data_IF_442307716099
#
_entry.id   IF_442307716099
#
_cell.length_a   1.000
_cell.length_b   1.000
_cell.length_c   1.000
_cell.angle_alpha   90.00
_cell.angle_beta   90.00
_cell.angle_gamma   90.00
#
_symmetry.space_group_name_H-M   'P 1'
#
loop_
_entity.id
_entity.type
_entity.pdbx_description
1 polymer ?
#
# COMPACT_ATOMS: atom_id res chain seq x y z
N UNK A 1 -1.53 -24.23 -42.89
CA UNK A 1 -1.18 -25.33 -41.67
C UNK A 1 -0.42 -24.32 -40.77
N UNK A 2 -0.45 -23.75 -39.85
CA UNK A 2 1.06 -23.31 -39.35
C UNK A 2 1.28 -23.98 -38.27
N UNK A 3 2.71 -24.71 -38.07
CA UNK A 3 3.76 -25.16 -37.19
C UNK A 3 3.77 -24.33 -36.10
N UNK A 4 3.14 -25.27 -35.06
CA UNK A 4 3.47 -24.54 -33.51
C UNK A 4 4.83 -24.73 -33.40
N UNK A 5 5.49 -23.93 -32.80
CA UNK A 5 6.97 -23.59 -32.48
C UNK A 5 7.13 -24.43 -31.18
N UNK A 6 8.10 -25.28 -30.96
CA UNK A 6 8.59 -26.02 -29.55
C UNK A 6 8.77 -25.64 -28.54
N UNK A 7 8.28 -24.21 -28.14
CA UNK A 7 8.82 -23.70 -27.23
C UNK A 7 7.93 -22.75 -26.30
N UNK A 8 7.69 -23.29 -24.98
CA UNK A 8 6.73 -22.80 -23.93
C UNK A 8 5.73 -23.59 -23.54
N UNK A 9 5.62 -23.96 -22.56
CA UNK A 9 4.41 -25.17 -22.09
C UNK A 9 3.22 -24.62 -22.31
N UNK A 10 2.37 -25.66 -22.82
CA UNK A 10 0.79 -25.20 -22.53
C UNK A 10 -0.27 -25.20 -21.42
N UNK A 11 0.65 -25.02 -20.29
CA UNK A 11 -0.07 -25.17 -19.26
C UNK A 11 -0.14 -24.38 -18.56
N UNK A 12 -1.31 -23.97 -17.73
CA UNK A 12 -1.95 -22.61 -16.69
C UNK A 12 -0.42 -22.61 -15.94
N UNK A 13 0.59 -21.07 -15.93
CA UNK A 13 1.50 -20.80 -14.89
C UNK A 13 2.55 -20.89 -16.19
N UNK A 14 2.58 -21.80 -17.11
CA UNK A 14 3.45 -21.91 -17.70
C UNK A 14 4.26 -21.02 -18.69
N UNK A 15 5.50 -20.59 -18.73
CA UNK A 15 6.48 -19.56 -19.08
C UNK A 15 6.87 -18.54 -17.93
N UNK A 16 7.56 -17.66 -18.58
CA UNK A 16 8.18 -16.48 -17.72
C UNK A 16 6.77 -15.67 -16.65
N UNK A 17 6.84 -15.38 -15.67
CA UNK A 17 6.00 -14.50 -14.62
C UNK A 17 6.21 -13.19 -15.35
N UNK A 18 4.76 -12.31 -16.11
CA UNK A 18 4.48 -11.45 -15.91
C UNK A 18 5.19 -10.06 -15.03
N UNK A 19 6.17 -9.01 -16.03
CA UNK A 19 7.15 -8.18 -15.28
C UNK A 19 8.27 -8.64 -14.41
N UNK A 20 8.69 -10.16 -15.09
CA UNK A 20 10.30 -10.77 -14.61
C UNK A 20 10.81 -10.03 -15.62
N UNK A 21 12.07 -9.75 -14.89
CA UNK A 21 12.89 -8.94 -15.51
C UNK A 21 13.96 -10.03 -16.87
N UNK A 22 14.41 -10.26 -18.25
CA UNK A 22 14.99 -11.26 -19.19
C UNK A 22 16.29 -11.15 -18.39
N UNK A 23 16.78 -12.29 -18.68
CA UNK A 23 18.30 -12.70 -18.45
C UNK A 23 18.72 -11.98 -18.59
N UNK A 24 18.85 -11.12 -20.48
CA UNK A 24 19.51 -10.32 -20.91
C UNK A 24 19.74 -9.02 -20.27
N UNK A 25 18.07 -8.54 -19.93
CA UNK A 25 18.13 -7.21 -19.06
C UNK A 25 18.84 -7.43 -17.71
N UNK A 26 18.94 -8.40 -17.23
CA UNK A 26 19.78 -8.69 -15.78
C UNK A 26 21.32 -8.73 -16.35
N UNK A 27 22.08 -9.35 -16.95
CA UNK A 27 23.21 -9.58 -17.15
C UNK A 27 23.66 -8.34 -17.46
N UNK A 28 23.11 -7.31 -18.89
CA UNK A 28 23.22 -5.78 -18.51
C UNK A 28 23.25 -5.05 -17.60
N UNK A 29 22.21 -5.01 -16.84
CA UNK A 29 22.55 -4.34 -15.21
C UNK A 29 23.71 -4.73 -14.69
N UNK A 30 23.91 -6.31 -14.40
CA UNK A 30 25.01 -6.42 -13.54
C UNK A 30 26.42 -5.96 -14.14
N UNK A 31 26.59 -6.00 -15.50
CA UNK A 31 27.98 -5.30 -16.06
C UNK A 31 28.08 -4.32 -15.62
N UNK A 32 26.94 -3.03 -15.94
CA UNK A 32 27.01 -1.92 -15.68
C UNK A 32 27.27 -1.63 -13.93
N UNK A 33 26.91 -1.90 -13.68
CA UNK A 33 27.10 -1.97 -12.00
C UNK A 33 28.19 -2.54 -11.34
N UNK A 34 28.81 -3.98 -12.37
CA UNK A 34 30.47 -4.44 -12.17
C UNK A 34 31.22 -3.14 -12.48
N UNK A 35 31.10 -2.12 -13.50
CA UNK A 35 31.82 -0.87 -13.59
C UNK A 35 32.01 -0.16 -13.07
N UNK A 36 30.81 -0.18 -11.76
CA UNK A 36 30.59 1.19 -11.34
C UNK A 36 29.87 2.41 -11.73
N UNK A 37 29.23 1.69 -12.57
CA UNK A 37 27.94 2.55 -13.50
C UNK A 37 26.79 2.99 -12.72
N UNK A 38 26.35 3.95 -12.50
CA UNK A 38 25.06 4.09 -12.23
C UNK A 38 24.60 4.94 -13.18
N UNK A 39 23.25 4.54 -13.68
CA UNK A 39 22.58 5.11 -14.67
C UNK A 39 21.93 6.52 -13.83
N UNK A 40 21.47 6.67 -12.84
CA UNK A 40 20.99 7.84 -11.99
C UNK A 40 22.02 8.96 -12.18
N UNK A 41 22.94 8.61 -11.41
CA UNK A 41 24.06 9.49 -11.44
C UNK A 41 24.43 10.10 -12.90
N UNK A 42 24.28 9.39 -14.14
CA UNK A 42 24.42 9.73 -15.24
C UNK A 42 23.52 10.78 -15.87
N UNK A 43 21.87 10.53 -15.16
CA UNK A 43 20.92 11.30 -15.64
C UNK A 43 21.32 12.80 -15.07
N UNK A 44 21.84 12.65 -13.80
CA UNK A 44 22.28 13.71 -12.70
C UNK A 44 22.88 15.05 -13.44
N UNK A 45 24.58 14.20 -13.87
CA UNK A 45 25.45 15.05 -14.62
C UNK A 45 24.58 15.71 -16.27
N UNK A 46 23.84 14.57 -16.87
CA UNK A 46 23.49 15.30 -18.35
C UNK A 46 22.19 16.33 -18.12
N UNK A 47 21.83 16.25 -16.79
CA UNK A 47 20.82 17.15 -16.59
C UNK A 47 21.68 18.62 -16.14
N UNK A 48 22.90 18.37 -15.82
CA UNK A 48 23.38 19.57 -15.17
C UNK A 48 24.18 20.38 -16.80
N UNK A 49 24.22 19.41 -17.54
CA UNK A 49 24.83 19.78 -18.67
C UNK A 49 24.60 20.23 -19.55
N UNK A 50 22.77 19.69 -19.53
CA UNK A 50 21.87 20.50 -20.40
C UNK A 50 21.22 21.69 -19.78
N UNK A 51 21.64 22.02 -18.41
CA UNK A 51 21.33 23.20 -17.82
C UNK A 51 22.02 24.43 -18.26
N UNK A 52 23.45 23.87 -18.36
CA UNK A 52 24.59 24.70 -18.57
C UNK A 52 24.56 25.15 -19.96
N UNK A 53 24.07 24.29 -21.19
CA UNK A 53 23.83 24.69 -22.31
C UNK A 53 22.93 25.19 -22.98
N UNK A 54 21.59 25.81 -21.86
CA UNK A 54 21.05 26.09 -22.08
C UNK A 54 19.18 25.51 -22.65
N UNK A 55 19.78 24.14 -22.62
CA UNK A 55 18.49 22.85 -23.52
C UNK A 55 18.04 22.57 -22.22
N UNK A 56 16.67 23.73 -21.49
CA UNK A 56 15.74 23.76 -20.98
C UNK A 56 14.90 22.46 -20.93
N UNK A 57 14.53 22.16 -22.21
CA UNK A 57 13.64 20.79 -22.28
C UNK A 57 14.23 19.09 -22.18
N UNK A 58 16.02 19.06 -22.20
CA UNK A 58 16.76 18.01 -22.20
C UNK A 58 16.67 18.09 -20.58
N UNK A 59 17.04 18.87 -19.96
CA UNK A 59 17.42 19.58 -18.31
C UNK A 59 15.74 18.67 -17.77
N UNK A 60 14.51 19.29 -18.33
CA UNK A 60 13.33 19.40 -17.73
C UNK A 60 12.88 17.22 -17.88
N UNK A 61 13.17 16.62 -18.66
CA UNK A 61 12.86 15.76 -19.32
C UNK A 61 14.41 14.76 -17.99
N UNK A 62 15.27 14.80 -18.16
CA UNK A 62 16.52 14.85 -17.29
C UNK A 62 15.97 14.31 -15.79
N UNK A 63 15.60 15.67 -15.35
CA UNK A 63 15.47 15.68 -13.73
C UNK A 63 13.78 15.23 -13.21
N UNK A 64 12.77 15.04 -14.28
CA UNK A 64 11.61 14.70 -14.11
C UNK A 64 11.72 13.04 -14.12
N UNK A 65 13.14 12.59 -14.50
CA UNK A 65 13.00 11.07 -14.56
C UNK A 65 14.04 10.35 -12.81
N UNK A 66 14.65 11.22 -12.66
CA UNK A 66 15.56 10.93 -11.19
C UNK A 66 14.31 11.48 -9.95
N UNK A 67 13.27 12.75 -10.21
CA UNK A 67 12.85 13.08 -9.12
C UNK A 67 12.02 12.37 -8.30
N UNK A 68 11.57 11.01 -8.97
CA UNK A 68 10.81 10.22 -8.14
C UNK A 68 11.81 9.12 -7.38
N UNK A 69 13.14 9.16 -7.12
CA UNK A 69 14.09 8.99 -6.49
C UNK A 69 14.88 9.76 -5.08
N UNK A 70 14.17 11.05 -5.35
CA UNK A 70 13.81 11.48 -4.24
C UNK A 70 12.80 11.95 -3.44
N UNK A 71 11.96 12.41 -4.18
CA UNK A 71 10.21 12.63 -4.02
C UNK A 71 9.63 11.34 -4.62
N UNK A 72 8.40 10.60 -3.70
CA UNK A 72 8.20 9.39 -3.94
C UNK A 72 6.75 10.23 -5.00
N UNK A 73 6.58 9.43 -6.12
CA UNK A 73 5.08 9.85 -6.51
C UNK A 73 3.93 9.77 -5.66
N UNK A 74 3.02 10.80 -5.46
CA UNK A 74 1.78 10.51 -5.19
C UNK A 74 1.19 9.51 -5.67
N UNK A 75 1.22 8.29 -4.76
CA UNK A 75 -0.09 7.61 -5.43
C UNK A 75 -1.47 7.68 -5.06
N UNK A 76 -2.59 7.50 -6.18
CA UNK A 76 -4.05 7.96 -6.06
C UNK A 76 -3.81 6.57 -4.98
N UNK A 77 -4.69 6.85 -4.04
CA UNK A 77 -5.43 6.26 -3.22
C UNK A 77 -6.84 5.67 -3.44
N UNK A 78 -7.22 4.97 -4.44
CA UNK A 78 -8.98 4.47 -5.29
C UNK A 78 -9.21 3.86 -3.43
N UNK A 79 -10.00 4.48 -3.24
CA UNK A 79 -11.22 3.97 -1.73
C UNK A 79 -12.34 2.99 -1.93
N UNK A 80 -12.52 1.74 -2.21
CA UNK A 80 -13.64 1.25 -1.95
C UNK A 80 -14.87 1.86 -1.12
N UNK A 81 -15.74 2.56 -1.28
CA UNK A 81 -16.58 2.97 -0.47
C UNK A 81 -16.99 1.65 0.80
N UNK A 82 -17.54 0.45 -0.22
CA UNK A 82 -18.28 -0.60 0.16
C UNK A 82 -17.16 -1.11 1.65
N UNK A 83 -16.07 -1.19 1.24
CA UNK A 83 -14.79 -2.12 2.01
C UNK A 83 -14.59 -1.02 3.22
N UNK A 84 -14.70 0.47 3.08
CA UNK A 84 -14.84 1.39 4.24
C UNK A 84 -15.78 0.97 4.71
N UNK A 85 -17.10 1.03 4.65
CA UNK A 85 -18.46 0.59 5.52
C UNK A 85 -18.29 -0.51 6.40
N UNK A 86 -17.73 -1.59 5.58
CA UNK A 86 -17.24 -2.83 5.62
C UNK A 86 -16.52 -2.85 6.95
N UNK A 87 -15.31 -2.14 7.13
CA UNK A 87 -14.54 -2.16 8.31
C UNK A 87 -14.74 -1.72 9.26
N UNK A 88 -15.76 -0.53 8.93
CA UNK A 88 -16.24 0.73 9.75
C UNK A 88 -17.30 -0.14 11.14
N UNK A 89 -18.15 -1.31 10.28
CA UNK A 89 -18.99 -1.60 10.66
C UNK A 89 -18.48 -3.36 12.16
N UNK A 90 -16.75 -4.00 11.12
CA UNK A 90 -16.51 -4.72 12.18
C UNK A 90 -15.81 -4.19 13.49
N UNK A 91 -15.50 -2.68 13.21
CA UNK A 91 -14.58 -2.16 14.33
C UNK A 91 -15.94 -1.31 15.48
N UNK A 92 -16.80 -1.42 14.93
CA UNK A 92 -18.09 -1.11 15.84
C UNK A 92 -18.08 -2.36 16.35
N UNK A 93 -18.12 -3.48 15.95
CA UNK A 93 -19.08 -4.97 16.31
C UNK A 93 -17.69 -4.91 17.72
N UNK A 94 -16.27 -5.33 17.37
CA UNK A 94 -15.62 -5.21 17.99
C UNK A 94 -15.36 -4.51 19.28
N UNK A 95 -15.83 -3.36 19.45
CA UNK A 95 -15.68 -2.33 20.06
C UNK A 95 -16.61 -2.69 20.79
N UNK A 96 -17.75 -2.81 20.78
CA UNK A 96 -19.42 -3.23 21.93
C UNK A 96 -18.62 -4.59 22.11
N UNK A 97 -18.76 -5.87 21.65
CA UNK A 97 -17.91 -6.82 22.48
C UNK A 97 -17.29 -6.73 23.64
N UNK A 98 -16.02 -5.47 23.31
CA UNK A 98 -14.92 -5.35 24.21
C UNK A 98 -15.86 -4.41 25.41
N UNK A 99 -16.56 -3.96 25.21
CA UNK A 99 -17.85 -3.16 26.47
C UNK A 99 -18.40 -4.04 27.12
N UNK A 100 -18.64 -4.97 26.43
CA UNK A 100 -19.99 -6.73 27.27
C UNK A 100 -19.27 -6.87 28.23
N UNK A 101 -18.00 -6.56 28.74
CA UNK A 101 -17.49 -7.16 29.75
C UNK A 101 -17.55 -5.81 31.31
N UNK A 102 -18.21 -4.97 30.79
CA UNK A 102 -18.39 -3.97 31.62
C UNK A 102 -19.82 -3.84 32.69
N UNK A 103 -20.49 -4.57 31.95
CA UNK A 103 -22.00 -4.61 32.94
C UNK A 103 -22.20 -5.88 33.98
N UNK A 104 -20.94 -6.55 34.15
CA UNK A 104 -20.88 -7.11 35.40
C UNK A 104 -19.61 -6.89 36.47
N UNK A 105 -20.01 -5.04 36.10
CA UNK A 105 -19.23 -3.94 37.01
C UNK A 105 -19.71 -4.44 38.37
N UNK A 106 -19.18 -3.80 39.56
CA UNK A 106 -19.50 -4.11 40.66
C UNK A 106 -20.91 -3.13 41.16
N UNK A 107 -20.68 -2.37 40.56
CA UNK A 107 -21.56 -0.79 40.22
C UNK A 107 -23.15 -1.11 39.84
N UNK A 108 -22.74 -2.13 38.54
CA UNK A 108 -23.97 -2.53 38.14
C UNK A 108 -24.98 -2.84 39.21
N UNK A 109 -24.41 -4.11 39.53
CA UNK A 109 -25.42 -4.97 40.46
C UNK A 109 -25.54 -4.19 41.84
N UNK A 110 -24.98 -3.44 42.36
CA UNK A 110 -25.12 -1.95 43.34
C UNK A 110 -26.21 -1.35 42.96
N UNK A 111 -25.89 -0.65 41.67
CA UNK A 111 -27.31 -0.10 41.52
C UNK A 111 -28.88 -0.67 41.47
N UNK A 112 -28.71 -1.96 40.93
CA UNK A 112 -29.62 -2.62 41.12
C UNK A 112 -30.45 -3.17 42.47
N UNK A 113 -29.28 -3.32 43.32
CA UNK A 113 -29.76 -3.40 44.22
C UNK A 113 -30.67 -2.38 44.84
N UNK A 114 -29.85 -0.80 44.79
CA UNK A 114 -30.41 -0.06 45.28
C UNK A 114 -31.84 0.44 44.62
N UNK A 115 -32.28 0.12 43.88
CA UNK A 115 -33.28 0.38 42.14
C UNK A 115 -34.69 0.22 43.36
N UNK A 116 -34.30 -1.45 43.69
CA UNK A 116 -35.38 -2.83 44.26
C UNK A 116 -35.16 -2.38 45.46
N UNK A 117 -34.50 -1.67 46.29
CA UNK A 117 -34.74 -1.13 47.84
C UNK A 117 -35.84 -0.07 47.93
N UNK A 118 -35.18 1.33 46.84
CA UNK A 118 -35.91 2.37 46.42
C UNK A 118 -37.51 1.60 46.15
N UNK A 119 -38.00 0.74 45.19
CA UNK A 119 -38.85 0.46 45.28
C UNK A 119 -40.07 -0.31 46.29
N UNK A 120 -39.03 -1.06 46.91
CA UNK A 120 -39.61 -1.36 48.18
C UNK A 120 -40.23 -1.04 48.99
N UNK A 121 -39.62 0.33 49.29
CA UNK A 121 -39.59 1.66 50.14
C UNK A 121 -40.98 2.49 49.63
N UNK A 122 -41.62 2.41 48.28
CA UNK A 122 -42.63 2.85 48.08
C UNK A 122 -42.28 4.51 47.21
N UNK A 123 -41.09 4.58 47.27
CA UNK A 123 -40.37 5.74 46.90
C UNK A 123 -40.07 5.80 44.93
N UNK A 124 -40.09 4.66 44.37
CA UNK A 124 -40.23 4.70 42.79
C UNK A 124 -41.89 3.85 42.83
N UNK A 125 -42.78 5.01 42.25
CA UNK A 125 -43.99 5.05 41.60
C UNK A 125 -43.92 6.07 40.23
#
# INVERSE_FOLDING_TARGET
>A
MARASKHGGKRAGAGRPKGSRSRRSEAVAEKLLSQGKCPVEALVRLAEEAEADGDRSQAINAWKTILPFVHPKPKAVEIDPEAVVALARLLSEEKIRATEGVDDAPWGQMLERMRKSLEADGNLA
#
